data_IF_754094289746
#
_entry.id   IF_754094289746
#
_cell.length_a   1.000
_cell.length_b   1.000
_cell.length_c   1.000
_cell.angle_alpha   90.00
_cell.angle_beta   90.00
_cell.angle_gamma   90.00
#
_symmetry.space_group_name_H-M   'P 1'
#
loop_
_entity.id
_entity.type
_entity.pdbx_description
1 polymer ?
#
# COMPACT_ATOMS: atom_id res chain seq x y z
N UNK A 1 -26.74 65.11 1.02
CA UNK A 1 -26.45 63.92 2.10
C UNK A 1 -26.45 62.81 1.35
N UNK A 2 -25.26 62.20 0.95
CA UNK A 2 -25.00 61.09 -0.01
C UNK A 2 -25.66 59.78 -0.02
N UNK A 3 -26.93 59.70 -1.14
CA UNK A 3 -27.53 58.42 -1.23
C UNK A 3 -27.02 57.60 -1.60
N UNK A 4 -26.32 56.44 -0.99
CA UNK A 4 -25.87 55.03 -1.55
C UNK A 4 -26.42 54.47 -2.33
N UNK A 5 -25.93 54.72 -3.80
CA UNK A 5 -26.53 53.82 -4.69
C UNK A 5 -25.33 52.81 -5.41
N UNK A 6 -25.02 51.61 -4.38
CA UNK A 6 -24.38 50.55 -4.68
C UNK A 6 -25.21 49.75 -5.72
N UNK A 7 -25.06 50.01 -6.95
CA UNK A 7 -24.99 49.47 -8.25
C UNK A 7 -24.10 47.98 -8.17
N UNK A 8 -24.38 46.96 -7.58
CA UNK A 8 -24.25 45.46 -7.23
C UNK A 8 -25.10 44.76 -8.55
N UNK A 9 -24.39 45.73 -9.83
CA UNK A 9 -25.32 44.93 -11.16
C UNK A 9 -24.22 43.89 -11.47
N UNK A 10 -24.45 42.83 -10.85
CA UNK A 10 -23.04 41.97 -10.91
C UNK A 10 -24.48 40.91 -11.63
N UNK A 11 -24.44 40.79 -12.32
CA UNK A 11 -25.30 39.96 -13.43
C UNK A 11 -25.04 38.26 -12.27
N UNK A 12 -26.53 38.44 -11.88
CA UNK A 12 -26.40 36.96 -11.05
C UNK A 12 -26.70 35.94 -11.66
N UNK A 13 -26.74 35.57 -13.00
CA UNK A 13 -26.26 34.20 -14.00
C UNK A 13 -24.59 34.29 -14.34
N UNK A 14 -23.97 35.37 -14.34
CA UNK A 14 -22.56 35.13 -14.32
C UNK A 14 -21.76 34.27 -12.79
N UNK A 15 -22.27 35.16 -11.66
CA UNK A 15 -22.08 34.46 -10.62
C UNK A 15 -22.11 33.01 -10.46
N UNK A 16 -23.34 32.53 -10.93
CA UNK A 16 -23.30 31.47 -10.69
C UNK A 16 -22.86 30.34 -11.75
N UNK A 17 -22.47 30.96 -12.87
CA UNK A 17 -21.83 30.09 -14.04
C UNK A 17 -20.33 29.90 -13.46
N UNK A 18 -19.46 30.88 -12.57
CA UNK A 18 -18.14 30.64 -12.29
C UNK A 18 -18.57 29.71 -10.87
N UNK A 19 -19.10 30.19 -9.92
CA UNK A 19 -19.24 28.94 -9.22
C UNK A 19 -19.76 27.66 -9.48
N UNK A 20 -20.51 27.02 -10.64
CA UNK A 20 -20.21 26.12 -11.23
C UNK A 20 -18.83 25.33 -11.52
N UNK A 21 -18.41 26.10 -12.26
CA UNK A 21 -17.17 25.87 -13.06
C UNK A 21 -15.83 25.28 -11.88
N UNK A 22 -15.73 26.67 -10.72
CA UNK A 22 -15.37 25.77 -9.62
C UNK A 22 -15.84 24.78 -8.81
N UNK A 23 -17.16 24.71 -8.86
CA UNK A 23 -16.87 23.30 -8.23
C UNK A 23 -16.44 22.38 -8.99
N UNK A 24 -16.86 21.94 -9.93
CA UNK A 24 -16.27 21.10 -11.03
C UNK A 24 -14.70 21.09 -10.76
N UNK A 25 -13.90 21.53 -11.06
CA UNK A 25 -12.79 21.55 -11.07
C UNK A 25 -11.92 21.26 -9.60
N UNK A 26 -13.08 21.78 -8.55
CA UNK A 26 -12.22 21.39 -7.23
C UNK A 26 -12.84 20.00 -7.20
N UNK A 27 -13.85 19.54 -7.71
CA UNK A 27 -14.78 18.08 -7.49
C UNK A 27 -13.78 16.78 -8.51
N UNK A 28 -13.38 17.39 -9.69
CA UNK A 28 -11.94 16.78 -10.43
C UNK A 28 -10.80 16.53 -9.86
N UNK A 29 -10.07 17.73 -8.80
CA UNK A 29 -9.17 17.71 -8.18
C UNK A 29 -9.33 16.96 -6.92
N UNK A 30 -9.95 16.24 -6.44
CA UNK A 30 -10.86 16.01 -5.11
C UNK A 30 -10.28 14.57 -5.18
N UNK A 31 -11.12 13.72 -7.03
CA UNK A 31 -11.26 12.56 -7.02
C UNK A 31 -9.72 11.95 -7.45
N UNK A 32 -9.00 13.22 -8.76
CA UNK A 32 -7.70 12.65 -8.89
C UNK A 32 -6.39 12.39 -7.59
N UNK A 33 -6.64 13.46 -6.47
CA UNK A 33 -5.93 13.78 -5.32
C UNK A 33 -6.18 11.50 -4.62
N UNK A 34 -7.60 11.60 -4.62
CA UNK A 34 -7.93 10.33 -4.14
C UNK A 34 -7.03 9.27 -4.46
N UNK A 35 -7.57 9.09 -6.70
CA UNK A 35 -6.69 8.30 -6.32
C UNK A 35 -5.53 8.36 -6.70
N UNK A 36 -4.33 8.91 -7.04
CA UNK A 36 -2.86 9.17 -6.32
C UNK A 36 -2.61 8.76 -5.01
N UNK A 37 -3.40 9.35 -4.04
CA UNK A 37 -3.13 8.15 -2.98
C UNK A 37 -3.21 6.84 -2.94
N UNK A 38 -4.05 6.53 -3.44
CA UNK A 38 -4.22 4.76 -3.30
C UNK A 38 -3.36 4.36 -4.45
N UNK A 39 -2.92 5.05 -5.99
CA UNK A 39 -1.59 4.31 -6.52
C UNK A 39 -0.62 4.59 -5.66
N UNK A 40 -0.23 5.21 -4.71
CA UNK A 40 0.83 5.61 -4.04
C UNK A 40 1.04 4.14 -2.98
N UNK A 41 -0.11 4.16 -1.88
CA UNK A 41 -0.06 3.10 -1.28
C UNK A 41 -0.16 1.60 -2.35
N UNK A 42 -0.97 1.44 -3.30
CA UNK A 42 -0.36 -0.05 -4.08
C UNK A 42 1.31 -0.36 -4.61
N UNK A 43 1.61 0.69 -5.58
CA UNK A 43 3.24 0.84 -5.35
C UNK A 43 3.74 0.66 -4.33
N UNK A 44 3.69 0.93 -2.94
CA UNK A 44 4.28 0.55 -1.89
C UNK A 44 4.10 -0.89 -1.54
N UNK A 45 2.97 -1.41 -1.39
CA UNK A 45 2.39 -2.24 -1.31
C UNK A 45 2.78 -3.56 -2.41
N UNK A 46 2.89 -3.58 -2.93
CA UNK A 46 3.31 -4.16 -4.22
C UNK A 46 5.06 -4.51 -4.24
N UNK A 47 5.70 -3.19 -3.67
CA UNK A 47 7.65 -3.41 -4.13
C UNK A 47 7.85 -4.26 -2.45
N UNK A 48 6.95 -3.68 -1.38
CA UNK A 48 7.37 -4.61 -0.40
C UNK A 48 6.93 -5.93 -0.55
N UNK A 49 5.78 -6.50 -0.65
CA UNK A 49 5.46 -7.75 -1.38
C UNK A 49 6.69 -8.58 -1.99
N UNK A 50 6.82 -7.94 -2.87
CA UNK A 50 7.49 -8.85 -4.53
C UNK A 50 8.99 -8.80 -3.47
N UNK A 51 9.59 -7.70 -2.31
CA UNK A 51 11.17 -8.10 -1.03
C UNK A 51 11.10 -9.18 -0.44
N UNK A 52 9.38 -9.19 -0.05
CA UNK A 52 9.08 -10.38 0.75
C UNK A 52 9.29 -11.64 0.19
N UNK A 53 8.61 -11.32 -0.92
CA UNK A 53 8.97 -12.87 -1.83
C UNK A 53 9.83 -13.50 -1.99
N UNK A 54 10.89 -12.38 -2.75
CA UNK A 54 12.30 -12.56 -2.87
C UNK A 54 12.86 -13.00 -1.92
N UNK A 55 12.66 -12.72 -0.92
CA UNK A 55 13.78 -12.93 0.82
C UNK A 55 12.70 -14.66 0.75
N UNK A 56 11.91 -14.88 0.95
CA UNK A 56 11.54 -15.88 1.39
C UNK A 56 11.73 -17.23 0.24
N UNK A 57 11.59 -16.95 -1.02
CA UNK A 57 12.38 -17.74 -2.86
C UNK A 57 14.35 -17.54 -2.11
N UNK A 58 14.90 -16.80 -1.93
CA UNK A 58 15.83 -17.23 -1.40
C UNK A 58 16.48 -18.22 -0.36
N UNK A 59 15.44 -17.72 0.72
CA UNK A 59 15.56 -18.80 1.92
C UNK A 59 15.48 -20.47 1.61
N UNK A 60 13.80 -20.06 0.66
CA UNK A 60 13.74 -21.99 0.19
C UNK A 60 14.57 -22.61 -0.79
N UNK A 61 15.44 -21.36 -1.60
CA UNK A 61 16.60 -22.21 -2.28
C UNK A 61 17.48 -22.76 -1.37
N UNK A 62 18.49 -22.25 0.07
CA UNK A 62 19.42 -22.13 0.40
C UNK A 62 18.61 -23.41 1.86
N UNK A 63 17.49 -23.26 2.51
CA UNK A 63 16.97 -24.48 2.58
C UNK A 63 17.21 -26.21 1.89
N UNK A 64 16.33 -25.91 0.96
CA UNK A 64 16.68 -26.78 -0.39
C UNK A 64 18.16 -27.99 -0.17
N UNK A 65 19.06 -27.20 0.31
CA UNK A 65 20.34 -27.93 0.73
C UNK A 65 20.26 -28.51 2.22
N UNK A 66 18.97 -28.77 2.61
CA UNK A 66 19.27 -29.42 4.11
C UNK A 66 20.13 -28.67 5.07
N UNK A 67 20.70 -27.52 4.69
CA UNK A 67 21.58 -26.91 5.70
C UNK A 67 21.13 -26.00 6.27
N UNK A 68 21.30 -25.78 8.24
CA UNK A 68 20.24 -24.85 8.81
C UNK A 68 20.83 -23.13 8.36
N UNK A 69 20.34 -22.82 7.79
CA UNK A 69 19.38 -21.34 7.77
C UNK A 69 19.48 -20.31 8.59
N UNK A 70 20.84 -20.02 9.13
CA UNK A 70 20.20 -19.05 10.55
C UNK A 70 20.08 -17.41 9.94
N UNK A 71 18.66 -17.32 10.67
CA UNK A 71 18.01 -16.10 10.24
C UNK A 71 17.87 -15.26 11.85
N UNK A 72 18.02 -14.06 11.31
CA UNK A 72 18.22 -12.75 12.83
C UNK A 72 17.10 -11.96 12.23
N UNK A 73 16.05 -12.00 13.78
CA UNK A 73 15.23 -10.94 13.62
C UNK A 73 15.57 -10.18 15.20
N UNK A 74 15.98 -8.73 15.12
CA UNK A 74 16.26 -8.07 15.67
C UNK A 74 17.30 -9.22 16.69
N UNK A 75 17.34 -9.09 17.86
CA UNK A 75 18.31 -9.69 18.71
C UNK A 75 18.28 -11.18 19.34
N UNK A 76 17.16 -11.89 18.46
CA UNK A 76 16.87 -13.15 18.25
C UNK A 76 17.23 -14.06 17.28
N UNK A 77 18.40 -14.99 16.90
CA UNK A 77 18.58 -15.63 16.13
C UNK A 77 18.03 -16.96 16.27
N UNK A 78 17.43 -17.43 15.02
CA UNK A 78 17.23 -19.35 14.68
C UNK A 78 17.79 -19.76 13.88
N UNK A 79 18.06 -21.12 13.85
CA UNK A 79 18.45 -21.35 12.47
C UNK A 79 17.09 -22.82 12.41
N UNK A 80 16.54 -22.16 10.82
CA UNK A 80 15.15 -22.87 10.15
C UNK A 80 15.79 -24.18 9.14
N UNK A 81 15.47 -25.12 9.10
CA UNK A 81 15.82 -26.33 8.50
C UNK A 81 14.65 -26.38 8.22
N UNK A 82 14.41 -27.34 6.51
CA UNK A 82 13.29 -27.72 5.46
C UNK A 82 12.82 -28.96 6.49
N UNK A 83 11.51 -28.68 6.92
CA UNK A 83 10.71 -30.07 7.55
C UNK A 83 10.79 -31.73 6.44
N UNK A 84 10.92 -31.71 5.14
CA UNK A 84 11.24 -32.16 4.25
C UNK A 84 12.76 -33.05 5.08
N UNK A 85 13.64 -32.36 5.31
CA UNK A 85 14.78 -32.37 5.94
C UNK A 85 14.65 -33.80 7.01
N UNK A 86 13.56 -33.39 8.00
CA UNK A 86 13.49 -34.02 9.11
C UNK A 86 12.65 -35.25 8.44
N UNK A 87 13.19 -36.07 8.25
CA UNK A 87 12.60 -37.49 7.79
C UNK A 87 12.36 -38.45 9.20
N UNK A 88 11.06 -38.27 9.38
CA UNK A 88 10.33 -38.97 10.83
C UNK A 88 10.81 -40.05 10.14
N UNK A 89 11.37 -41.02 10.91
CA UNK A 89 10.86 -42.63 11.00
C UNK A 89 9.73 -42.93 11.06
N UNK A 90 8.90 -43.24 9.98
CA UNK A 90 7.90 -44.16 9.94
C UNK A 90 7.69 -45.36 11.00
N UNK A 91 7.58 -45.25 12.49
CA UNK A 91 7.77 -45.94 13.06
C UNK A 91 7.07 -46.21 14.28
N UNK A 92 6.88 -44.86 14.85
CA UNK A 92 5.72 -44.44 15.95
C UNK A 92 4.66 -44.07 16.25
N UNK A 93 3.82 -45.16 15.30
CA UNK A 93 2.33 -44.93 15.38
C UNK A 93 2.33 -46.55 15.60
N UNK A 94 2.61 -46.74 16.88
CA UNK A 94 1.91 -48.09 18.04
C UNK A 94 1.75 -48.04 19.38
N UNK A 95 0.47 -46.93 19.71
CA UNK A 95 0.49 -47.71 21.30
C UNK A 95 -1.18 -49.14 21.15
#
# INVERSE_FOLDING_TARGET
MFKHRFRCDWDAGKIWKVLFIVWIIFATLYVLYGEYNRLRVYVAGVSYNRGVTAAVNKMMDEASSCQPVPITSGDRGMNIINLDCFTVPEGEASE
#
